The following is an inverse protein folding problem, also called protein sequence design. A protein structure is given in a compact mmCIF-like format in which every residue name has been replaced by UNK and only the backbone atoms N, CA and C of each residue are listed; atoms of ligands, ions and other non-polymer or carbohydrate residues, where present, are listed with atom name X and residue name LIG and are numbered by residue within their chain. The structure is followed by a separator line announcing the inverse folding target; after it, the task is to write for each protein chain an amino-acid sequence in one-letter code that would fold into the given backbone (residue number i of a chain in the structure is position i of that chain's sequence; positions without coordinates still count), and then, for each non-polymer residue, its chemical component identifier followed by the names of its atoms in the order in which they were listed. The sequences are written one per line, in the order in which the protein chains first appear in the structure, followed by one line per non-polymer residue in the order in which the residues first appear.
data_IF_680609994523
#
_entry.id   IF_680609994523
#
_cell.length_a   1.000
_cell.length_b   1.000
_cell.length_c   1.000
_cell.angle_alpha   90.00
_cell.angle_beta   90.00
_cell.angle_gamma   90.00
#
_symmetry.space_group_name_H-M   'P 1'
#
loop_
_entity.id
_entity.type
_entity.pdbx_description
1 polymer ?
#
# COMPACT_ATOMS: atom_id res chain seq x y z
N UNK A 1 1.33 -0.20 -50.17
CA UNK A 1 1.38 1.29 -49.21
C UNK A 1 2.16 0.64 -47.98
N UNK A 2 3.26 0.73 -47.86
CA UNK A 2 4.16 0.36 -46.29
C UNK A 2 3.58 1.25 -45.10
N UNK A 3 2.72 0.32 -44.46
CA UNK A 3 2.22 0.80 -43.23
C UNK A 3 3.64 1.18 -42.30
N UNK A 4 3.81 2.48 -41.91
CA UNK A 4 5.07 2.65 -41.25
C UNK A 4 4.68 2.56 -39.47
N UNK A 5 4.97 2.08 -39.05
CA UNK A 5 4.95 1.37 -37.31
C UNK A 5 5.20 2.72 -36.43
N UNK A 6 5.16 3.30 -36.14
CA UNK A 6 5.76 4.36 -34.56
C UNK A 6 5.70 3.52 -33.66
N UNK A 7 6.79 3.03 -32.95
CA UNK A 7 6.68 2.21 -31.68
C UNK A 7 6.76 3.31 -30.25
N UNK A 8 6.33 3.16 -29.73
CA UNK A 8 6.66 4.43 -28.38
C UNK A 8 6.93 3.34 -26.95
N UNK A 9 7.74 2.64 -26.84
CA UNK A 9 7.35 1.28 -25.93
C UNK A 9 8.37 2.55 -24.63
N UNK A 10 9.34 3.14 -24.77
CA UNK A 10 9.85 3.80 -23.66
C UNK A 10 9.25 4.69 -23.20
N UNK A 11 8.15 5.61 -23.63
CA UNK A 11 7.15 6.35 -23.41
C UNK A 11 6.00 5.46 -22.08
N UNK A 12 5.37 4.15 -22.87
CA UNK A 12 4.87 3.44 -22.24
C UNK A 12 5.17 2.42 -21.15
N UNK A 13 6.73 2.04 -21.03
CA UNK A 13 7.08 1.58 -20.04
C UNK A 13 7.21 2.36 -18.66
N UNK A 14 7.95 3.91 -18.95
CA UNK A 14 7.52 4.93 -18.03
C UNK A 14 6.58 5.36 -17.34
N UNK A 15 5.53 5.56 -18.29
CA UNK A 15 3.95 5.35 -17.87
C UNK A 15 3.78 4.33 -16.89
N UNK A 16 3.93 2.86 -17.35
CA UNK A 16 4.06 1.51 -16.51
C UNK A 16 4.53 2.27 -15.33
N UNK A 17 5.93 1.86 -15.17
CA UNK A 17 6.19 2.48 -13.73
C UNK A 17 5.86 3.25 -12.66
N UNK A 18 5.99 4.45 -13.61
CA UNK A 18 4.96 5.90 -12.33
C UNK A 18 3.64 4.85 -11.85
N UNK A 19 2.81 4.37 -12.90
CA UNK A 19 1.66 3.71 -12.69
C UNK A 19 1.41 2.77 -11.12
N UNK A 20 2.72 1.63 -11.49
CA UNK A 20 2.65 1.30 -10.55
C UNK A 20 3.08 1.71 -8.81
N UNK A 21 4.47 2.50 -9.03
CA UNK A 21 4.61 3.19 -8.20
C UNK A 21 3.74 3.52 -7.18
N UNK A 22 2.77 4.43 -7.78
CA UNK A 22 1.56 5.57 -7.24
C UNK A 22 0.93 4.84 -6.98
N UNK A 23 0.32 3.68 -7.30
CA UNK A 23 -0.92 2.70 -6.85
C UNK A 23 -0.21 2.10 -5.86
N UNK A 24 0.97 1.65 -5.73
CA UNK A 24 1.80 1.30 -4.47
C UNK A 24 1.54 1.77 -3.38
N UNK A 25 2.00 2.69 -3.09
CA UNK A 25 1.51 4.09 -2.12
C UNK A 25 0.41 4.25 -2.08
N UNK A 26 -0.05 4.52 -2.96
CA UNK A 26 -1.76 4.30 -2.81
C UNK A 26 -2.24 3.69 -1.59
N UNK A 27 -2.02 2.48 -2.02
CA UNK A 27 -2.91 1.12 -1.27
C UNK A 27 -2.13 1.15 -0.46
N UNK A 28 -1.02 1.14 0.23
CA UNK A 28 0.00 1.11 1.76
C UNK A 28 -0.08 2.25 2.30
N UNK A 29 -0.83 3.17 1.68
CA UNK A 29 -1.32 4.20 2.36
C UNK A 29 -2.57 4.24 3.27
N UNK A 30 -3.60 4.05 2.10
CA UNK A 30 -5.10 3.10 2.66
C UNK A 30 -5.06 2.09 3.60
N UNK A 31 -4.17 1.23 3.17
CA UNK A 31 -4.22 0.43 4.49
C UNK A 31 -3.60 0.62 6.08
N UNK A 32 -2.74 1.90 6.14
CA UNK A 32 -2.07 2.31 7.03
C UNK A 32 -3.34 2.82 7.48
N UNK A 33 -4.20 3.95 6.73
CA UNK A 33 -5.44 4.77 7.47
C UNK A 33 -6.47 4.00 8.12
N UNK A 34 -6.78 2.72 7.41
CA UNK A 34 -7.49 1.51 7.79
C UNK A 34 -7.44 0.73 9.08
N UNK A 35 -6.17 0.68 9.05
CA UNK A 35 -5.55 0.17 9.89
C UNK A 35 -5.46 0.90 11.34
N UNK A 36 -5.25 2.23 11.08
CA UNK A 36 -5.16 2.93 12.33
C UNK A 36 -6.94 3.24 12.91
N UNK A 37 -7.97 3.45 11.99
CA UNK A 37 -9.17 3.23 12.54
C UNK A 37 -10.30 2.27 13.26
N UNK A 38 -9.51 1.03 12.99
CA UNK A 38 -9.81 -0.29 13.83
C UNK A 38 -9.16 -1.12 14.33
N UNK A 39 -7.94 -0.54 15.08
CA UNK A 39 -7.11 -1.03 16.14
C UNK A 39 -7.30 -2.14 16.86
N UNK A 40 -8.54 -2.12 17.74
CA UNK A 40 -9.35 -3.26 18.37
C UNK A 40 -10.74 -2.82 19.15
N UNK A 41 -11.72 -3.53 19.51
CA UNK A 41 -12.66 -2.87 20.42
C UNK A 41 -12.28 -2.34 21.82
N UNK A 42 -12.52 -1.34 21.96
CA UNK A 42 -12.69 -0.77 23.33
C UNK A 42 -11.72 0.44 23.60
N UNK A 43 -10.24 -0.20 22.85
CA UNK A 43 -9.06 0.34 23.83
C UNK A 43 -7.73 0.89 22.47
N UNK A 44 -8.11 0.75 21.60
CA UNK A 44 -7.08 1.44 20.42
C UNK A 44 -6.83 2.69 20.68
N UNK A 45 -7.18 3.75 21.42
CA UNK A 45 -7.66 5.10 21.49
C UNK A 45 -6.76 5.68 22.40
N UNK A 46 -6.62 4.88 23.67
CA UNK A 46 -6.14 5.72 24.88
C UNK A 46 -5.00 6.16 24.43
N UNK A 47 -3.87 5.74 24.31
CA UNK A 47 -2.68 6.67 24.33
C UNK A 47 -1.90 7.38 22.75
N UNK A 48 -2.77 6.68 21.99
CA UNK A 48 -2.43 7.01 20.29
C UNK A 48 -1.31 6.50 19.86
N UNK A 49 -0.37 5.45 20.67
CA UNK A 49 1.35 5.12 20.31
C UNK A 49 1.03 4.03 19.05
N UNK A 50 -0.04 2.95 19.58
CA UNK A 50 -0.27 2.08 17.97
C UNK A 50 -0.59 2.81 17.09
N UNK A 51 -1.39 3.51 16.99
CA UNK A 51 -2.01 4.54 16.07
C UNK A 51 -1.23 5.05 15.28
N UNK A 52 -0.15 5.92 15.81
CA UNK A 52 1.01 6.89 15.72
C UNK A 52 1.99 5.79 15.04
N UNK A 53 1.80 4.54 15.56
CA UNK A 53 2.94 3.90 14.96
C UNK A 53 2.93 2.97 13.31
N UNK A 54 1.52 3.35 13.38
CA UNK A 54 0.79 2.04 11.92
C UNK A 54 1.43 3.61 10.82
N UNK A 55 2.58 3.00 10.25
CA UNK A 55 2.53 4.08 8.70
C UNK A 55 2.91 3.33 7.51
N UNK A 56 2.92 4.52 6.44
CA UNK A 56 3.55 3.40 5.15
C UNK A 56 4.60 4.17 4.44
N UNK A 57 5.49 3.51 4.27
CA UNK A 57 6.84 3.94 3.66
C UNK A 57 6.77 4.08 2.10
N UNK A 58 7.55 4.86 1.73
CA UNK A 58 7.02 4.96 -0.53
C UNK A 58 7.56 3.62 -1.35
N UNK A 59 6.87 3.44 -1.77
CA UNK A 59 7.21 2.17 -3.17
C UNK A 59 8.79 2.26 -3.02
N UNK A 60 9.41 1.02 -2.91
CA UNK A 60 10.73 1.50 -3.24
C UNK A 60 11.07 0.34 -4.72
N UNK A 61 11.82 0.50 -5.83
CA UNK A 61 12.05 -0.68 -7.19
C UNK A 61 12.73 -1.56 -6.46
N UNK A 62 12.22 -2.49 -7.13
CA UNK A 62 13.26 -4.20 -6.58
C UNK A 62 13.21 -4.29 -8.32
N UNK A 63 13.95 -5.90 -7.98
CA UNK A 63 14.15 -6.05 -9.58
C UNK A 63 12.90 -7.13 -9.98
N UNK A 64 11.75 -6.61 -9.62
CA UNK A 64 10.66 -7.24 -10.21
C UNK A 64 9.52 -6.33 -10.14
N UNK A 65 9.81 -4.98 -10.20
CA UNK A 65 9.37 -3.75 -10.21
C UNK A 65 9.23 -2.67 -8.73
N UNK A 66 7.75 -2.97 -8.35
CA UNK A 66 8.01 -1.96 -7.12
C UNK A 66 7.24 -2.63 -5.60
N UNK A 67 7.70 -2.65 -4.61
CA UNK A 67 7.09 -2.80 -3.65
C UNK A 67 7.08 -1.74 -2.24
N UNK A 68 5.73 -1.44 -1.96
CA UNK A 68 5.57 -1.42 -0.59
C UNK A 68 5.69 -1.31 0.16
N UNK A 69 5.87 -0.83 1.54
CA UNK A 69 5.74 -1.57 3.21
C UNK A 69 5.16 -0.74 3.67
N UNK A 70 4.40 -1.37 4.71
CA UNK A 70 3.88 -0.61 5.90
C UNK A 70 3.44 -1.31 7.10
N UNK A 71 2.75 -1.22 8.19
CA UNK A 71 2.78 -1.51 9.45
C UNK A 71 2.71 -0.74 10.69
N UNK A 72 2.90 -1.29 11.56
CA UNK A 72 3.36 -0.83 13.03
C UNK A 72 4.90 -0.86 13.13
N UNK A 73 5.60 0.53 13.28
CA UNK A 73 7.05 0.97 13.58
C UNK A 73 7.29 0.83 14.71
N UNK A 74 8.05 0.68 15.25
CA UNK A 74 8.65 1.34 16.89
C UNK A 74 7.65 0.51 17.98
N UNK A 75 6.65 -0.07 17.76
CA UNK A 75 5.56 -0.59 18.82
C UNK A 75 5.87 -2.43 19.13
N UNK A 76 6.57 -2.59 19.81
CA UNK A 76 6.42 -4.21 20.17
C UNK A 76 5.26 -4.87 20.24
N UNK A 77 4.45 -4.19 21.05
CA UNK A 77 3.26 -4.79 21.65
C UNK A 77 2.18 -4.89 20.27
N UNK A 78 2.52 -3.84 19.38
CA UNK A 78 1.61 -4.22 17.90
C UNK A 78 1.31 -5.50 17.71
N UNK A 79 2.69 -6.45 17.65
CA UNK A 79 2.55 -7.92 17.24
C UNK A 79 1.64 -8.59 18.23
N UNK A 80 1.54 -8.32 19.36
CA UNK A 80 0.27 -9.08 20.37
C UNK A 80 -1.31 -8.78 19.66
N UNK A 81 -1.56 -7.61 19.43
CA UNK A 81 -2.52 -6.47 19.11
C UNK A 81 -3.19 -7.23 17.58
N UNK A 82 -2.07 -7.82 16.53
CA UNK A 82 -2.26 -7.90 15.41
C UNK A 82 -2.61 -9.48 15.75
N UNK A 83 -1.72 -10.56 15.98
CA UNK A 83 -2.26 -11.63 16.41
C UNK A 83 -3.47 -12.00 16.82
N UNK A 84 -4.22 -11.00 17.97
CA UNK A 84 -5.34 -11.04 19.00
C UNK A 84 -6.58 -10.60 17.58
N UNK A 85 -6.60 -9.60 17.20
CA UNK A 85 -7.83 -8.56 16.41
C UNK A 85 -7.33 -8.90 14.95
N UNK A 86 -5.95 -8.82 14.52
CA UNK A 86 -5.65 -8.72 12.98
C UNK A 86 -5.83 -7.58 12.07
N UNK A 87 -5.90 -6.36 12.82
CA UNK A 87 -6.28 -5.11 12.38
C UNK A 87 -5.40 -4.72 11.45
N UNK A 88 -3.91 -5.43 10.94
CA UNK A 88 -3.31 -5.16 9.99
C UNK A 88 -3.83 -5.91 8.69
N UNK A 89 -4.12 -6.98 9.24
CA UNK A 89 -4.49 -8.27 7.98
C UNK A 89 -5.86 -7.55 7.63
N UNK A 90 -7.16 -7.11 8.53
CA UNK A 90 -8.22 -7.03 7.92
C UNK A 90 -7.99 -6.09 6.97
N UNK A 91 -7.33 -5.01 7.39
CA UNK A 91 -7.08 -3.02 6.13
C UNK A 91 -5.90 -4.05 5.17
N UNK A 92 -5.27 -4.83 5.11
CA UNK A 92 -4.78 -5.58 3.85
C UNK A 92 -5.51 -6.19 2.67
N UNK A 93 -6.80 -6.67 3.41
CA UNK A 93 -7.71 -7.66 3.18
C UNK A 93 -8.59 -6.53 2.24
N UNK A 94 -9.23 -5.85 2.98
CA UNK A 94 -9.73 -4.38 2.34
C UNK A 94 -8.87 -3.47 1.43
N UNK A 95 -8.01 -3.80 1.12
CA UNK A 95 -7.26 -2.26 0.38
C UNK A 95 -6.01 -3.40 -0.74
N UNK A 96 -5.73 -4.30 -0.35
CA UNK A 96 -4.78 -5.46 -1.81
C UNK A 96 -6.04 -5.34 -2.89
N UNK A 97 -7.22 -5.65 -2.75
CA UNK A 97 -7.87 -5.83 -3.68
C UNK A 97 -8.04 -5.02 -5.12
N UNK A 98 -7.88 -3.59 -4.59
CA UNK A 98 -8.72 -2.36 -4.83
C UNK A 98 -6.78 -2.11 -6.12
N UNK A 99 -5.58 -2.84 -5.66
CA UNK A 99 -4.10 -2.43 -6.30
C UNK A 99 -4.50 -2.58 -7.75
N UNK A 100 -5.09 -3.56 -8.15
CA UNK A 100 -5.23 -3.58 -9.55
C UNK A 100 -6.28 -2.15 -10.08
N UNK A 101 -7.44 -2.11 -10.00
CA UNK A 101 -7.87 -1.13 -9.95
C UNK A 101 -7.12 -0.05 -10.21
N UNK A 102 -6.75 0.80 -9.32
CA UNK A 102 -5.71 1.66 -9.05
C UNK A 102 -4.52 1.86 -9.82
N UNK A 103 -3.74 0.97 -10.37
CA UNK A 103 -2.89 0.50 -11.28
C UNK A 103 -3.66 1.24 -12.82
N UNK A 104 -4.94 0.40 -13.38
CA UNK A 104 -5.70 0.72 -14.12
C UNK A 104 -6.07 2.41 -14.29
N UNK A 105 -6.20 2.97 -13.36
CA UNK A 105 -6.95 4.07 -13.35
C UNK A 105 -5.55 5.13 -13.72
N UNK A 106 -4.20 4.77 -14.00
CA UNK A 106 -3.24 5.03 -14.10
C UNK A 106 -2.57 5.35 -15.19
N UNK A 107 -2.79 4.14 -15.94
CA UNK A 107 -2.65 3.93 -17.34
C UNK A 107 -3.48 4.60 -18.76
#
# INVERSE_FOLDING_TARGET
MTKRVTWHGDKLMRRIDKAQREAIDETTASAALAAQGDLYPGHGLITGLLQGSVKAEQARRTRKGYSGRWGSFDVLYAVFIEIRYGFLRKAAEGEYPKLAGRIRARL
#
